data_IF_298000584626
#
_entry.id   IF_298000584626
#
_cell.length_a   1.000
_cell.length_b   1.000
_cell.length_c   1.000
_cell.angle_alpha   90.00
_cell.angle_beta   90.00
_cell.angle_gamma   90.00
#
_symmetry.space_group_name_H-M   'P 1'
#
loop_
_entity.id
_entity.type
_entity.pdbx_description
1 polymer ?
#
# COMPACT_ATOMS: atom_id res chain seq x y z
N UNK A 1 -24.24 6.93 24.56
CA UNK A 1 -23.31 7.71 24.71
C UNK A 1 -22.95 8.14 23.94
N UNK A 2 -22.71 9.13 23.46
CA UNK A 2 -22.27 9.97 22.14
C UNK A 2 -20.42 9.73 22.18
N UNK A 3 -19.77 8.64 21.70
CA UNK A 3 -18.55 8.76 20.91
C UNK A 3 -17.68 9.63 20.15
N UNK A 4 -17.33 10.65 21.00
CA UNK A 4 -16.67 11.76 20.12
C UNK A 4 -15.19 10.56 19.52
N UNK A 5 -15.61 10.94 18.40
CA UNK A 5 -14.07 10.67 17.33
C UNK A 5 -13.45 11.45 17.87
N UNK A 6 -12.03 11.41 17.92
CA UNK A 6 -10.94 12.70 17.85
C UNK A 6 -11.28 12.75 16.94
N UNK A 7 -10.63 14.05 16.41
CA UNK A 7 -10.26 15.06 15.41
C UNK A 7 -9.59 14.86 15.13
N UNK A 8 -9.45 14.61 13.82
CA UNK A 8 -7.99 14.04 13.12
C UNK A 8 -7.63 15.32 12.58
N UNK A 9 -6.31 16.24 12.35
CA UNK A 9 -6.02 17.09 11.85
C UNK A 9 -5.10 16.59 11.47
N UNK A 10 -4.53 16.78 10.21
CA UNK A 10 -3.64 16.35 9.01
C UNK A 10 -2.45 17.00 9.70
N UNK A 11 -2.13 17.71 10.30
CA UNK A 11 -1.11 17.77 10.80
C UNK A 11 -0.11 16.80 12.33
N UNK A 12 0.74 16.40 12.23
CA UNK A 12 1.64 15.11 13.37
C UNK A 12 1.93 16.65 14.26
N UNK A 13 1.64 16.45 15.45
CA UNK A 13 2.20 17.33 16.78
C UNK A 13 3.79 16.90 17.09
N UNK A 14 4.48 17.67 17.27
CA UNK A 14 5.86 17.81 17.58
C UNK A 14 5.64 16.95 18.56
N UNK A 15 6.74 15.66 18.49
CA UNK A 15 7.00 14.29 19.13
C UNK A 15 5.94 13.13 18.81
N UNK A 16 5.42 13.36 17.72
CA UNK A 16 4.67 12.26 17.03
C UNK A 16 5.58 11.26 16.93
N UNK A 17 5.21 9.91 16.63
CA UNK A 17 5.92 9.05 15.71
C UNK A 17 6.40 9.00 14.11
N UNK A 18 7.62 8.72 13.65
CA UNK A 18 7.29 9.31 12.49
C UNK A 18 6.45 8.23 11.64
N UNK A 19 5.39 8.33 11.13
CA UNK A 19 4.01 7.48 10.73
C UNK A 19 4.38 7.30 9.34
N UNK A 20 5.38 8.14 8.17
CA UNK A 20 5.71 8.13 7.39
C UNK A 20 6.54 6.44 6.73
N UNK A 21 7.04 5.98 8.00
CA UNK A 21 7.51 4.44 7.94
C UNK A 21 6.04 3.32 7.76
N UNK A 22 5.09 3.78 8.18
CA UNK A 22 3.95 2.54 7.91
C UNK A 22 3.37 2.87 6.30
N UNK A 23 3.70 3.81 5.45
CA UNK A 23 3.17 3.96 4.08
C UNK A 23 4.57 2.52 3.06
N UNK A 24 5.03 2.67 3.23
CA UNK A 24 5.83 1.20 2.23
C UNK A 24 5.16 -0.07 3.13
N UNK A 25 4.77 -0.31 4.29
CA UNK A 25 4.43 -1.99 4.56
C UNK A 25 2.53 -1.95 3.82
N UNK A 26 1.98 -0.65 3.67
CA UNK A 26 0.99 -0.60 2.99
C UNK A 26 0.80 -0.78 1.67
N UNK A 27 1.74 -0.42 0.85
CA UNK A 27 2.02 -0.77 -1.03
C UNK A 27 2.65 -2.12 -0.71
N UNK A 28 3.64 -3.02 0.14
CA UNK A 28 3.83 -4.31 0.24
C UNK A 28 2.35 -5.11 0.57
N UNK A 29 1.49 -4.52 1.63
CA UNK A 29 0.20 -4.97 1.73
C UNK A 29 -0.23 -5.58 0.79
N UNK A 30 -0.75 -4.10 -0.49
CA UNK A 30 -1.25 -4.18 -1.34
C UNK A 30 -0.14 -5.03 -2.21
N UNK A 31 0.45 -5.06 -2.94
CA UNK A 31 1.43 -6.02 -3.84
C UNK A 31 1.29 -7.29 -3.64
N UNK A 32 1.18 -7.67 -1.90
CA UNK A 32 1.50 -9.29 -1.58
C UNK A 32 -0.59 -9.88 -2.22
N UNK A 33 -1.19 -8.77 -2.24
CA UNK A 33 -2.19 -9.46 -2.24
C UNK A 33 -3.50 -9.23 -3.48
N UNK A 34 -2.31 -8.23 -4.28
CA UNK A 34 -2.40 -8.38 -5.78
C UNK A 34 -2.03 -9.53 -6.66
N UNK A 35 -0.62 -10.22 -5.92
CA UNK A 35 0.04 -11.11 -6.32
C UNK A 35 -0.58 -12.68 -6.00
N UNK A 36 -1.24 -12.64 -4.48
CA UNK A 36 -1.91 -13.86 -4.40
C UNK A 36 -3.23 -13.82 -5.20
N UNK A 37 -4.19 -12.96 -5.63
CA UNK A 37 -5.00 -13.34 -6.89
C UNK A 37 -4.96 -13.28 -8.10
N UNK A 38 -3.36 -12.90 -8.31
CA UNK A 38 -2.48 -13.65 -9.46
C UNK A 38 -2.23 -15.27 -9.60
N UNK A 39 -1.68 -15.34 -8.57
CA UNK A 39 -1.79 -16.87 -8.13
C UNK A 39 -3.14 -17.59 -8.04
N UNK A 40 -3.89 -17.19 -7.41
CA UNK A 40 -5.14 -17.98 -7.66
C UNK A 40 -5.77 -17.66 -9.17
N UNK A 41 -5.29 -16.98 -9.96
CA UNK A 41 -6.18 -16.98 -11.27
C UNK A 41 -4.99 -17.79 -12.08
N UNK A 42 -3.61 -17.92 -11.82
CA UNK A 42 -2.93 -18.22 -12.97
C UNK A 42 -1.68 -19.62 -12.30
N UNK A 43 -2.17 -20.04 -11.27
CA UNK A 43 -1.06 -20.70 -10.37
C UNK A 43 0.01 -20.93 -10.57
N UNK A 44 0.70 -19.64 -10.43
CA UNK A 44 2.38 -18.87 -10.84
C UNK A 44 2.49 -17.83 -9.47
N UNK A 45 3.71 -17.55 -9.72
CA UNK A 45 4.26 -16.95 -8.30
C UNK A 45 4.91 -15.26 -9.57
N UNK A 46 4.26 -14.48 -9.33
CA UNK A 46 4.82 -12.85 -9.28
C UNK A 46 5.80 -12.43 -8.86
N UNK A 47 6.88 -11.72 -9.30
CA UNK A 47 7.78 -11.47 -9.26
C UNK A 47 7.30 -10.12 -8.20
N UNK A 48 7.62 -9.18 -7.11
CA UNK A 48 7.32 -8.44 -6.77
C UNK A 48 8.87 -7.54 -6.86
N UNK A 49 8.46 -6.25 -6.76
CA UNK A 49 9.59 -4.76 -6.92
C UNK A 49 10.65 -5.35 -7.88
N UNK A 50 10.22 -5.80 -9.39
CA UNK A 50 11.00 -6.49 -9.96
C UNK A 50 12.10 -5.26 -10.93
N UNK A 51 13.03 -5.80 -10.40
CA UNK A 51 14.63 -4.90 -11.04
C UNK A 51 14.22 -4.71 -12.97
N UNK A 52 14.37 -3.63 -13.04
CA UNK A 52 14.57 -3.16 -14.16
C UNK A 52 15.94 -2.34 -14.99
N UNK A 53 16.62 -2.25 -15.30
CA UNK A 53 17.75 -1.48 -15.90
C UNK A 53 18.05 -0.84 -16.45
N UNK A 54 17.96 0.32 -16.17
CA UNK A 54 18.14 1.80 -17.22
C UNK A 54 19.13 1.72 -18.51
N UNK A 55 20.41 0.98 -18.26
CA UNK A 55 21.56 1.05 -18.91
C UNK A 55 22.34 2.28 -18.84
N UNK A 56 21.59 3.26 -17.73
CA UNK A 56 22.40 4.09 -17.28
C UNK A 56 23.14 3.93 -15.57
N UNK A 57 24.91 4.39 -15.27
CA UNK A 57 25.02 4.11 -13.92
C UNK A 57 25.03 5.55 -13.27
N UNK A 58 25.46 5.36 -11.88
CA UNK A 58 24.83 6.28 -10.97
C UNK A 58 26.35 5.65 -10.59
N UNK A 59 26.20 7.19 -9.35
CA UNK A 59 27.53 7.53 -8.32
C UNK A 59 28.92 7.22 -9.27
N UNK A 60 29.33 8.19 -9.90
CA UNK A 60 30.58 8.15 -10.77
C UNK A 60 30.57 7.04 -11.86
N UNK A 61 29.58 6.71 -12.28
CA UNK A 61 30.14 5.23 -13.26
C UNK A 61 29.97 3.78 -12.59
N UNK A 62 30.02 4.12 -10.99
CA UNK A 62 30.36 2.88 -9.99
C UNK A 62 28.84 1.51 -10.05
N UNK A 63 27.93 1.77 -10.60
CA UNK A 63 26.45 1.23 -10.00
C UNK A 63 25.67 1.60 -11.26
N UNK A 64 25.12 0.77 -11.36
CA UNK A 64 23.91 0.24 -12.43
C UNK A 64 23.17 1.33 -11.66
N UNK A 65 22.08 2.09 -12.43
CA UNK A 65 20.94 2.50 -12.15
C UNK A 65 19.55 1.44 -12.19
N UNK A 66 18.71 1.44 -11.36
CA UNK A 66 17.56 0.25 -11.44
C UNK A 66 16.35 1.14 -11.33
N UNK A 67 15.31 0.80 -11.77
CA UNK A 67 13.52 1.09 -11.22
C UNK A 67 13.05 0.01 -10.74
N UNK A 68 12.13 -0.23 -10.40
CA UNK A 68 11.55 -1.67 -9.83
C UNK A 68 9.92 -1.19 -10.04
N UNK A 69 9.88 -2.39 -10.38
CA UNK A 69 8.48 -2.52 -11.10
C UNK A 69 7.53 -3.67 -10.09
N UNK A 70 6.59 -2.64 -9.20
CA UNK A 70 5.72 -3.60 -8.18
C UNK A 70 5.40 -4.52 -8.20
N UNK A 71 5.26 -5.38 -9.64
CA UNK A 71 4.34 -7.02 -9.86
C UNK A 71 4.42 -7.20 -11.17
N UNK A 72 5.04 -7.83 -11.46
CA UNK A 72 5.18 -8.32 -12.79
C UNK A 72 5.16 -10.06 -13.07
N UNK A 73 4.16 -10.65 -13.42
CA UNK A 73 3.89 -11.57 -14.03
C UNK A 73 4.76 -12.28 -15.43
N UNK A 74 5.30 -13.12 -15.66
CA UNK A 74 5.74 -13.27 -17.38
C UNK A 74 6.21 -11.82 -17.54
N UNK A 75 5.15 -11.62 -18.54
CA UNK A 75 5.47 -10.09 -19.43
C UNK A 75 4.44 -9.04 -18.92
N UNK A 76 4.06 -9.26 -17.94
CA UNK A 76 3.16 -8.10 -17.60
C UNK A 76 3.04 -7.78 -15.99
N UNK A 77 2.72 -6.26 -15.74
CA UNK A 77 3.14 -5.47 -15.15
C UNK A 77 2.02 -5.24 -14.64
N UNK A 78 1.73 -4.44 -13.27
CA UNK A 78 0.68 -3.33 -12.40
C UNK A 78 1.61 -3.08 -11.92
N UNK A 79 0.90 -1.85 -11.84
CA UNK A 79 1.65 -1.03 -10.85
C UNK A 79 0.90 -0.57 -9.93
N UNK A 80 1.05 -0.43 -8.31
CA UNK A 80 0.51 0.02 -7.32
C UNK A 80 0.52 1.07 -6.91
N UNK A 81 -0.49 2.08 -6.41
CA UNK A 81 -0.20 3.36 -5.62
C UNK A 81 -1.72 3.12 -5.04
N UNK A 82 -1.56 4.57 -3.87
CA UNK A 82 -2.49 4.78 -2.97
C UNK A 82 -3.34 5.64 -4.01
N UNK A 83 -4.88 5.72 -3.48
CA UNK A 83 -5.66 5.94 -4.59
C UNK A 83 -5.33 7.84 -4.89
N UNK A 84 -5.24 8.22 -3.76
CA UNK A 84 -4.50 9.78 -4.01
C UNK A 84 -3.07 10.03 -4.23
N UNK A 85 -2.24 8.95 -4.61
CA UNK A 85 -0.98 8.85 -4.93
C UNK A 85 -1.07 9.70 -6.12
N UNK A 86 0.80 9.44 -7.09
CA UNK A 86 0.87 9.53 -8.18
C UNK A 86 0.01 8.86 -9.47
N UNK A 87 -0.24 9.49 -10.52
CA UNK A 87 -0.50 8.93 -11.59
C UNK A 87 0.22 7.71 -12.48
N UNK A 88 0.20 6.14 -12.20
CA UNK A 88 0.90 5.15 -12.46
C UNK A 88 1.49 5.22 -13.91
N UNK A 89 0.50 6.05 -14.72
CA UNK A 89 0.63 5.76 -16.51
C UNK A 89 1.87 6.06 -16.64
N UNK A 90 2.93 7.06 -15.97
CA UNK A 90 3.99 7.27 -16.35
C UNK A 90 5.24 6.29 -15.60
N UNK A 91 4.87 5.80 -15.10
CA UNK A 91 5.66 4.73 -14.66
C UNK A 91 5.72 3.20 -15.36
N UNK A 92 4.25 3.14 -15.30
CA UNK A 92 4.03 1.78 -17.16
C UNK A 92 4.36 2.08 -17.54
N UNK A 93 4.62 2.93 -18.54
CA UNK A 93 5.19 3.62 -19.59
C UNK A 93 7.02 3.46 -20.14
N UNK A 94 7.26 3.92 -18.65
CA UNK A 94 8.74 3.19 -18.12
C UNK A 94 9.01 2.07 -18.09
N UNK A 95 8.07 0.92 -17.24
CA UNK A 95 8.53 -0.30 -17.66
C UNK A 95 7.98 -1.26 -18.82
N UNK A 96 7.06 -0.58 -19.53
CA UNK A 96 6.99 -0.94 -20.89
C UNK A 96 8.45 -0.66 -22.05
N UNK A 97 9.10 0.33 -21.58
CA UNK A 97 10.69 0.90 -22.50
C UNK A 97 11.39 -0.10 -21.44
N UNK A 98 11.48 -0.49 -21.07
CA UNK A 98 12.95 -1.02 -20.04
C UNK A 98 12.77 -2.32 -19.73
N UNK A 99 11.72 -2.97 -19.74
CA UNK A 99 11.71 -3.97 -19.67
C UNK A 99 10.84 -4.81 -20.74
N UNK A 100 10.44 -4.69 -21.55
CA UNK A 100 9.64 -5.15 -22.85
C UNK A 100 8.42 -5.78 -22.25
N UNK A 101 7.88 -5.11 -21.29
CA UNK A 101 6.44 -5.33 -20.39
C UNK A 101 5.52 -5.13 -21.06
N UNK A 102 4.44 -5.46 -20.82
CA UNK A 102 3.14 -4.74 -20.88
C UNK A 102 1.80 -4.63 -19.88
N UNK A 103 1.21 -4.06 -20.30
CA UNK A 103 0.22 -3.69 -18.74
C UNK A 103 -0.80 -5.01 -18.34
N UNK A 104 -0.42 -5.16 -17.48
CA UNK A 104 -1.56 -7.00 -16.72
C UNK A 104 -2.80 -6.59 -17.15
N UNK A 105 -3.39 -7.45 -17.11
CA UNK A 105 -5.21 -7.22 -17.41
C UNK A 105 -5.37 -6.38 -15.75
N UNK A 106 -6.90 -5.97 -16.13
CA UNK A 106 -7.70 -5.77 -14.98
C UNK A 106 -8.40 -7.30 -13.94
N UNK A 107 -7.99 -7.06 -12.84
CA UNK A 107 -8.19 -7.47 -12.50
C UNK A 107 -9.78 -7.27 -10.94
N UNK A 108 -10.14 -8.84 -10.09
CA UNK A 108 -11.45 -8.15 -9.57
C UNK A 108 -10.85 -7.31 -8.05
N UNK A 109 -12.11 -6.85 -7.73
CA UNK A 109 -11.63 -5.54 -6.91
C UNK A 109 -11.59 -6.27 -5.57
N UNK A 110 -10.89 -6.30 -4.41
CA UNK A 110 -10.59 -7.09 -3.13
C UNK A 110 -10.46 -5.86 -2.07
N UNK A 111 -11.79 -6.49 -1.53
CA UNK A 111 -12.15 -5.78 -0.52
C UNK A 111 -11.89 -6.35 1.27
N UNK A 112 -12.13 -5.75 2.24
CA UNK A 112 -11.91 -6.41 3.67
C UNK A 112 -10.72 -6.74 4.24
N UNK A 113 -9.42 -6.53 3.13
CA UNK A 113 -8.36 -6.95 3.09
C UNK A 113 -7.65 -6.33 4.83
N UNK A 114 -7.51 -7.55 5.71
CA UNK A 114 -6.82 -6.90 7.28
C UNK A 114 -5.84 -6.23 7.38
N UNK A 115 -5.54 -5.32 8.20
CA UNK A 115 -3.85 -4.63 8.01
C UNK A 115 -3.24 -4.31 8.97
N UNK A 116 -4.47 -3.93 10.25
CA UNK A 116 -4.60 -3.93 11.75
C UNK A 116 -5.25 -3.45 12.09
N UNK A 117 -5.52 -3.96 13.92
CA UNK A 117 -6.37 -3.55 14.37
C UNK A 117 -7.86 -3.55 13.76
N UNK A 118 -8.22 -2.44 13.83
CA UNK A 118 -9.74 -2.14 12.83
C UNK A 118 -9.54 -1.71 11.55
N UNK A 119 -8.49 -1.25 10.82
CA UNK A 119 -8.36 -0.72 9.67
C UNK A 119 -7.79 -1.88 8.89
N UNK A 120 -8.41 -1.51 7.38
CA UNK A 120 -8.77 -2.56 6.60
C UNK A 120 -8.36 -1.85 5.22
N UNK A 121 -8.20 -2.49 4.14
CA UNK A 121 -7.60 -1.90 2.59
C UNK A 121 -8.57 -2.63 1.86
N UNK A 122 -8.98 -1.99 0.99
CA UNK A 122 -9.46 -1.94 -0.70
C UNK A 122 -8.60 -1.90 -1.70
N UNK A 123 -8.41 -2.89 -2.64
CA UNK A 123 -7.57 -2.65 -3.90
C UNK A 123 -8.71 -2.63 -5.05
N UNK A 124 -8.74 -1.49 -5.87
CA UNK A 124 -9.49 -1.28 -7.34
C UNK A 124 -8.49 -1.45 -8.56
N UNK A 125 -9.28 -1.67 -8.86
CA UNK A 125 -7.67 -1.77 -10.71
C UNK A 125 -9.15 -1.27 -11.38
N UNK A 126 -9.21 0.39 -11.86
CA UNK A 126 -9.11 1.34 -12.40
C UNK A 126 -9.51 1.06 -13.80
N UNK A 127 -7.68 0.37 -14.36
CA UNK A 127 -7.39 0.54 -15.84
C UNK A 127 -6.51 -0.61 -15.76
N UNK A 128 -6.13 -1.16 -17.00
CA UNK A 128 -5.40 -2.14 -17.07
C UNK A 128 -4.12 -1.75 -16.62
N UNK A 129 -3.33 -2.92 -15.93
CA UNK A 129 -1.67 -2.36 -15.18
C UNK A 129 -1.76 -1.61 -14.11
N UNK A 130 -3.05 -1.15 -13.72
CA UNK A 130 -3.26 0.03 -12.31
C UNK A 130 -4.07 -0.92 -11.65
N UNK A 131 -3.55 -0.39 -10.58
CA UNK A 131 -4.16 -1.03 -8.71
C UNK A 131 -3.76 -0.32 -8.00
N UNK A 132 -5.42 0.76 -7.61
CA UNK A 132 -5.28 1.68 -6.44
C UNK A 132 -5.58 1.11 -5.05
N UNK A 133 -4.81 1.55 -4.24
CA UNK A 133 -5.12 0.57 -2.26
C UNK A 133 -5.92 2.37 -2.05
N UNK A 134 -6.95 1.88 -0.75
CA UNK A 134 -7.30 2.89 0.13
C UNK A 134 -7.31 2.25 1.56
N UNK A 135 -7.59 2.70 2.47
CA UNK A 135 -7.97 2.43 3.80
C UNK A 135 -8.65 2.86 4.15
N UNK A 136 -9.25 2.12 5.32
CA UNK A 136 -10.44 2.41 5.46
C UNK A 136 -10.96 1.75 7.63
N UNK A 137 -11.18 2.55 8.36
CA UNK A 137 -11.50 2.29 9.48
C UNK A 137 -13.25 1.35 9.40
N UNK A 138 -13.42 -0.23 9.88
CA UNK A 138 -14.44 -0.62 9.86
C UNK A 138 -15.01 -1.58 11.42
N UNK A 139 -15.71 -0.91 12.28
CA UNK A 139 -15.96 -1.59 13.57
C UNK A 139 -17.46 -2.07 13.79
N UNK A 140 -17.58 -3.13 14.68
CA UNK A 140 -18.79 -4.04 14.81
C UNK A 140 -19.97 -3.76 14.08
N UNK A 141 -20.49 -2.50 14.49
CA UNK A 141 -21.31 -2.24 13.41
C UNK A 141 -21.56 -2.22 11.51
N UNK A 142 -20.14 -2.36 11.02
CA UNK A 142 -19.79 -2.67 9.34
C UNK A 142 -20.12 -1.31 9.05
N UNK A 143 -20.04 -0.25 9.61
CA UNK A 143 -20.06 0.83 9.38
C UNK A 143 -18.48 1.45 8.71
N UNK A 144 -18.38 1.73 7.78
CA UNK A 144 -17.18 2.29 7.06
C UNK A 144 -16.54 3.54 6.86
N UNK A 145 -15.45 3.86 7.14
CA UNK A 145 -14.80 4.95 7.27
C UNK A 145 -13.74 4.98 6.56
N UNK A 146 -13.55 5.86 5.17
CA UNK A 146 -12.39 6.05 4.77
C UNK A 146 -11.35 6.77 5.77
N UNK A 147 -10.01 6.49 5.40
CA UNK A 147 -9.21 7.00 5.50
C UNK A 147 -7.99 7.54 4.76
N UNK A 148 -7.17 8.67 4.97
CA UNK A 148 -5.98 8.65 4.47
C UNK A 148 -5.20 8.33 4.70
N UNK A 149 -4.28 7.99 3.67
CA UNK A 149 -2.91 7.48 4.47
C UNK A 149 -2.13 7.63 5.32
N UNK A 150 -2.04 9.15 6.00
CA UNK A 150 -2.09 9.97 6.98
C UNK A 150 -2.16 9.41 8.21
N UNK A 151 -3.89 9.34 7.97
CA UNK A 151 -5.13 8.56 8.88
C UNK A 151 -5.02 7.55 9.79
N UNK A 152 -4.83 6.41 8.35
CA UNK A 152 -4.78 5.29 8.39
C UNK A 152 -3.46 4.33 9.36
N UNK A 153 -2.05 5.48 9.00
CA UNK A 153 -0.97 5.39 9.58
C UNK A 153 -1.19 5.94 11.39
N UNK A 154 -1.49 6.41 11.47
CA UNK A 154 -2.00 7.57 13.10
C UNK A 154 -3.16 6.02 13.75
N UNK A 155 -3.77 5.60 13.02
CA UNK A 155 -4.53 4.52 13.33
C UNK A 155 -4.09 3.21 14.07
N UNK A 156 -2.75 3.04 13.57
CA UNK A 156 -2.27 1.95 13.39
C UNK A 156 -1.33 2.18 14.41
N UNK A 157 -0.04 3.06 14.30
CA UNK A 157 1.06 3.65 15.33
C UNK A 157 0.46 3.45 16.58
N UNK A 158 -1.10 3.96 16.67
CA UNK A 158 -1.73 4.58 18.13
C UNK A 158 -2.26 2.60 18.74
N UNK A 159 -2.74 2.08 17.51
CA UNK A 159 -2.95 1.01 18.21
C UNK A 159 -1.72 -0.53 18.37
N UNK A 160 -0.95 -0.01 17.56
CA UNK A 160 0.50 -0.78 18.30
C UNK A 160 0.95 -0.21 19.13
N UNK A 161 1.22 1.57 19.98
CA UNK A 161 1.33 1.48 21.26
C UNK A 161 0.60 1.06 22.06
N UNK A 162 -0.76 0.91 21.89
CA UNK A 162 -1.64 0.09 23.02
C UNK A 162 -1.36 -1.29 23.25
N UNK A 163 -0.67 -1.80 22.03
CA UNK A 163 -0.30 -3.41 22.29
C UNK A 163 1.18 -3.89 23.13
N UNK A 164 1.46 -2.97 23.64
CA UNK A 164 2.99 -2.77 24.07
C UNK A 164 2.52 -2.42 25.51
N UNK A 165 3.60 -3.30 26.08
CA UNK A 165 3.50 -3.61 27.89
C UNK A 165 3.82 -1.44 28.82
N UNK A 166 3.99 -0.94 27.77
CA UNK A 166 3.40 0.78 28.52
C UNK A 166 2.80 1.21 28.12
N UNK A 167 2.35 0.79 27.09
CA UNK A 167 0.68 1.86 26.27
C UNK A 167 -0.31 1.13 27.08
N UNK A 168 -0.32 -0.67 27.56
CA UNK A 168 -1.47 -0.62 28.18
C UNK A 168 -1.93 -0.69 29.79
N UNK A 169 -0.29 0.59 30.14
CA UNK A 169 -0.52 1.34 31.61
C UNK A 169 -0.89 2.43 31.45
N UNK A 170 -0.82 2.82 29.99
CA UNK A 170 -1.36 4.36 29.85
C UNK A 170 -2.79 4.52 29.36
N UNK A 171 -3.40 3.63 28.83
CA UNK A 171 -4.84 3.27 28.75
C UNK A 171 -5.77 2.06 29.13
N UNK A 172 -5.71 2.17 30.63
CA UNK A 172 -6.37 1.66 31.27
C UNK A 172 -8.01 1.51 31.05
N UNK A 173 -8.55 0.37 29.87
CA UNK A 173 -9.96 0.31 30.06
C UNK A 173 -10.73 1.42 28.99
N UNK A 174 -10.99 0.78 27.34
CA UNK A 174 -13.16 1.44 27.62
C UNK A 174 -13.24 -0.37 28.42
#
# INVERSE_FOLDING_TARGET
MSFLAPDFTDTPDPGEPNFRELYTPFHEIAQINVAKQLYQKYGQNAELEKKLATGETEWFGLKNKYYEADIVLGNKVWEVKPLNGQDPKAQLELYKKLGNLKEGEKLKTMTNIPVFDNVKMEITFPEAGVARYQMYAQGDGGVRRNLSTVGAAIAVARALLKSTPAGRRLSPGF
#
